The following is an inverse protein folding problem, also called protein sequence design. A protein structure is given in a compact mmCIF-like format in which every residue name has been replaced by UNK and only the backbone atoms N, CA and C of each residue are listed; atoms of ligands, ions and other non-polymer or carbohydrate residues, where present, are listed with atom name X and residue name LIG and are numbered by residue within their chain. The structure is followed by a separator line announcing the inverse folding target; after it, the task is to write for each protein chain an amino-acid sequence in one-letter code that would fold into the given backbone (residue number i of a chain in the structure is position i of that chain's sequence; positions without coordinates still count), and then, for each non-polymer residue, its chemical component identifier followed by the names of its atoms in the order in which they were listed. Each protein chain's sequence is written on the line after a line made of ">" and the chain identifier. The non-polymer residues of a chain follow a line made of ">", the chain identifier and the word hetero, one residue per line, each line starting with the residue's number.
data_IF_200589676937
#
_entry.id   IF_200589676937
#
_cell.length_a   1.000
_cell.length_b   1.000
_cell.length_c   1.000
_cell.angle_alpha   90.00
_cell.angle_beta   90.00
_cell.angle_gamma   90.00
#
_symmetry.space_group_name_H-M   'P 1'
#
loop_
_entity.id
_entity.type
_entity.pdbx_description
1 polymer ?
#
# COMPACT_ATOMS: atom_id res chain seq x y z
N UNK A 1 -3.71 -21.91 1.33
CA UNK A 1 -2.59 -20.56 0.53
C UNK A 1 -3.88 -19.25 0.03
N UNK A 2 -3.66 -17.92 0.57
CA UNK A 2 -4.77 -17.28 -0.26
C UNK A 2 -4.18 -17.09 -1.29
N UNK A 3 -5.21 -16.80 -2.29
CA UNK A 3 -4.96 -15.75 -3.10
C UNK A 3 -4.45 -14.01 -3.15
N UNK A 4 -4.09 -13.64 -3.66
CA UNK A 4 -3.76 -11.95 -3.33
C UNK A 4 -5.69 -11.21 -3.34
N UNK A 5 -6.33 -11.69 -4.45
CA UNK A 5 -7.93 -11.42 -4.25
C UNK A 5 -8.30 -11.39 -2.91
N UNK A 6 -8.23 -12.77 -2.37
CA UNK A 6 -8.87 -13.04 -1.15
C UNK A 6 -7.84 -12.28 -0.20
N UNK A 7 -7.22 -11.81 -0.33
CA UNK A 7 -6.36 -11.13 1.01
C UNK A 7 -6.91 -9.60 0.66
N UNK A 8 -7.05 -8.83 -0.24
CA UNK A 8 -7.20 -7.98 -0.93
C UNK A 8 -8.83 -7.47 -0.59
N UNK A 9 -9.80 -8.67 -0.50
CA UNK A 9 -10.73 -8.86 -0.05
C UNK A 9 -11.02 -8.87 0.94
N UNK A 10 -10.29 -9.46 2.02
CA UNK A 10 -11.06 -9.68 3.72
C UNK A 10 -11.13 -8.70 4.43
N UNK A 11 -10.31 -7.51 4.13
CA UNK A 11 -10.47 -6.36 5.34
C UNK A 11 -12.05 -6.16 4.60
N UNK A 12 -12.70 -5.47 3.44
CA UNK A 12 -13.74 -5.08 3.29
C UNK A 12 -14.68 -5.83 3.83
N UNK A 13 -14.57 -7.11 4.30
CA UNK A 13 -15.55 -8.38 4.69
C UNK A 13 -16.16 -7.75 6.38
N UNK A 14 -14.51 -7.38 6.77
CA UNK A 14 -15.15 -6.84 8.40
C UNK A 14 -16.18 -5.96 8.73
N UNK A 15 -16.78 -6.38 10.13
CA UNK A 15 -17.79 -5.47 9.99
C UNK A 15 -17.82 -3.95 10.61
N UNK A 16 -16.31 -3.35 10.96
CA UNK A 16 -15.80 -2.48 11.11
C UNK A 16 -15.42 -1.38 9.54
N UNK A 17 -15.41 -1.98 8.37
CA UNK A 17 -15.29 -1.91 7.32
C UNK A 17 -16.42 -2.14 6.22
N UNK A 18 -17.77 -2.19 7.01
CA UNK A 18 -18.81 -2.34 5.80
C UNK A 18 -19.13 -1.10 5.14
N UNK A 19 -19.08 -0.03 5.15
CA UNK A 19 -19.47 0.89 5.02
C UNK A 19 -18.25 1.68 3.71
N UNK A 20 -17.15 0.76 3.51
CA UNK A 20 -16.44 0.92 2.32
C UNK A 20 -16.41 -0.26 1.43
N UNK A 21 -17.31 0.50 0.19
CA UNK A 21 -17.26 -0.89 -0.64
C UNK A 21 -16.63 -1.42 -1.63
N UNK A 22 -15.81 -2.20 -1.55
CA UNK A 22 -14.33 -2.90 -2.82
C UNK A 22 -14.67 -2.70 -4.20
N UNK A 23 -13.92 -2.27 -4.71
CA UNK A 23 -14.54 -1.89 -6.11
C UNK A 23 -12.62 -2.56 -6.35
N UNK A 24 -12.96 -3.25 -7.55
CA UNK A 24 -11.55 -3.80 -8.75
C UNK A 24 -10.96 -3.16 -9.27
N UNK A 25 -11.67 -1.46 -9.90
CA UNK A 25 -11.20 -0.96 -10.61
C UNK A 25 -10.34 0.21 -10.16
N UNK A 26 -10.67 0.41 -8.54
CA UNK A 26 -10.23 1.40 -7.81
C UNK A 26 -8.56 0.42 -7.29
N UNK A 27 -8.59 -0.60 -7.25
CA UNK A 27 -7.60 -1.19 -6.71
C UNK A 27 -6.44 -1.41 -7.94
N UNK A 28 -6.74 -1.52 -9.52
CA UNK A 28 -5.69 -1.64 -10.79
C UNK A 28 -5.89 -0.48 -10.50
N UNK A 29 -6.22 0.87 -10.47
CA UNK A 29 -5.54 1.76 -10.26
C UNK A 29 -4.17 2.68 -9.65
N UNK A 30 -4.36 2.11 -8.47
CA UNK A 30 -3.47 1.69 -6.75
C UNK A 30 -2.50 0.82 -7.72
N UNK A 31 -2.67 0.04 -8.33
CA UNK A 31 -1.77 -1.22 -9.26
C UNK A 31 -0.80 -0.42 -10.04
N UNK A 32 -1.11 0.12 -10.62
CA UNK A 32 -0.68 1.05 -11.62
C UNK A 32 0.06 2.30 -11.17
N UNK A 33 -0.46 3.22 -10.27
CA UNK A 33 0.66 3.93 -9.46
C UNK A 33 1.83 3.13 -8.48
N UNK A 34 1.79 2.10 -8.36
CA UNK A 34 2.36 1.18 -7.14
C UNK A 34 3.32 0.52 -8.31
N UNK A 35 3.47 0.45 -9.27
CA UNK A 35 4.29 -0.56 -10.64
C UNK A 35 3.79 -1.57 -10.43
N UNK A 36 2.61 -2.21 -10.24
CA UNK A 36 2.08 -3.97 -9.77
C UNK A 36 1.25 -3.93 -11.27
N UNK A 37 2.10 -5.14 -11.96
CA UNK A 37 0.76 -6.06 -13.05
C UNK A 37 -0.23 -6.48 -12.57
N UNK A 38 -1.44 -5.88 -13.15
CA UNK A 38 -2.82 -6.39 -12.86
C UNK A 38 -2.89 -7.71 -12.35
N UNK A 39 -2.20 -9.04 -13.35
CA UNK A 39 -2.35 -9.84 -13.18
C UNK A 39 -1.71 -11.08 -11.85
N UNK A 40 -1.18 -9.98 -11.01
CA UNK A 40 -0.47 -10.30 -9.73
C UNK A 40 -1.91 -10.34 -9.07
N UNK A 41 -3.31 -9.65 -8.97
CA UNK A 41 -4.06 -10.17 -8.57
C UNK A 41 -5.13 -11.22 -8.60
N UNK A 42 -4.69 -12.51 -9.41
CA UNK A 42 -5.36 -13.86 -9.75
C UNK A 42 -4.05 -15.02 -9.41
N UNK A 43 -3.00 -14.37 -8.90
CA UNK A 43 -1.95 -15.31 -8.47
C UNK A 43 -2.02 -16.10 -7.13
N UNK A 44 -1.27 -16.79 -6.67
CA UNK A 44 -1.51 -17.26 -5.05
C UNK A 44 0.00 -16.33 -4.90
N UNK A 45 -0.59 -16.14 -2.98
CA UNK A 45 0.62 -15.56 -2.57
C UNK A 45 2.09 -15.89 -2.63
N UNK A 46 1.91 -17.61 -2.70
CA UNK A 46 3.22 -17.44 -2.90
C UNK A 46 4.00 -17.37 -4.12
N UNK A 47 3.39 -17.13 -5.00
CA UNK A 47 3.86 -16.51 -6.23
C UNK A 47 4.77 -15.39 -6.46
N UNK A 48 4.19 -14.25 -5.72
CA UNK A 48 4.21 -12.71 -5.48
C UNK A 48 5.29 -12.63 -4.76
N UNK A 49 6.57 -11.95 -5.23
CA UNK A 49 7.48 -11.46 -4.28
C UNK A 49 7.55 -10.23 -3.08
N UNK A 50 7.77 -10.55 -2.04
CA UNK A 50 8.28 -9.87 -1.31
C UNK A 50 7.39 -8.15 -1.17
N UNK A 51 8.58 -7.05 -2.21
CA UNK A 51 7.95 -6.11 -2.33
C UNK A 51 6.84 -5.80 -3.37
N UNK A 52 6.35 -6.79 -4.02
CA UNK A 52 4.66 -7.07 -4.42
C UNK A 52 4.02 -7.24 -3.57
N UNK A 53 3.90 -7.86 -2.61
CA UNK A 53 3.32 -8.28 -1.15
C UNK A 53 2.70 -7.07 -1.01
N UNK A 54 4.47 -6.65 -0.49
CA UNK A 54 3.72 -5.09 0.46
C UNK A 54 3.51 -3.93 -0.17
N UNK A 55 3.68 -3.77 -1.46
CA UNK A 55 2.88 -2.71 -2.30
C UNK A 55 1.42 -3.09 -2.47
N UNK A 56 1.06 -4.21 -2.44
CA UNK A 56 -0.32 -4.76 -2.90
C UNK A 56 -0.93 -4.49 -1.56
N UNK A 57 -0.51 -4.99 -0.47
CA UNK A 57 -1.04 -4.36 1.37
C UNK A 57 -1.13 -2.68 1.39
N UNK A 58 -0.91 -2.05 0.83
CA UNK A 58 -0.54 -0.74 0.83
C UNK A 58 -1.70 0.07 -0.15
N UNK A 59 -2.35 -0.87 -1.22
CA UNK A 59 -2.97 -0.32 -2.19
C UNK A 59 -4.60 -0.58 -1.20
N UNK A 60 -4.47 -1.85 -0.76
CA UNK A 60 -5.91 -2.46 -0.07
C UNK A 60 -5.65 -0.94 1.33
N UNK A 61 -4.58 -0.67 2.49
CA UNK A 61 -4.80 0.11 3.16
C UNK A 61 -4.97 1.58 2.48
N UNK A 62 -5.06 1.57 1.35
CA UNK A 62 -5.56 3.28 0.24
C UNK A 62 -6.87 2.70 0.38
N UNK A 63 -7.20 2.07 -0.41
CA UNK A 63 -8.97 1.70 -0.51
C UNK A 63 -9.64 1.44 0.81
N UNK A 64 -9.41 1.26 2.10
CA UNK A 64 -9.80 1.44 2.92
C UNK A 64 -10.47 2.84 3.45
N UNK A 65 -9.97 3.84 3.13
CA UNK A 65 -10.30 4.89 3.06
C UNK A 65 -10.35 5.44 4.64
N UNK A 66 -9.45 4.94 5.35
CA UNK A 66 -8.89 5.46 6.84
C UNK A 66 -8.45 6.98 6.74
N UNK A 67 -8.85 7.79 7.83
CA UNK A 67 -8.00 8.21 7.87
C UNK A 67 -6.83 8.94 8.52
N UNK A 68 -5.87 7.37 8.93
CA UNK A 68 -4.77 7.19 9.04
C UNK A 68 -4.22 6.21 8.64
N UNK A 69 -2.66 6.00 8.54
CA UNK A 69 -2.22 5.04 7.37
C UNK A 69 -0.75 4.72 7.91
N UNK A 70 -0.89 3.78 9.21
CA UNK A 70 0.47 3.76 9.85
C UNK A 70 1.17 2.53 9.35
N UNK A 71 2.44 2.54 8.67
CA UNK A 71 3.27 1.69 8.18
C UNK A 71 4.75 1.12 8.98
N UNK A 72 4.90 -0.10 9.11
CA UNK A 72 6.43 -0.51 9.30
C UNK A 72 7.04 -0.57 8.48
N UNK A 73 8.90 0.19 8.31
CA UNK A 73 9.64 0.12 6.61
C UNK A 73 8.76 -0.63 5.50
N UNK A 74 7.92 0.44 4.98
CA UNK A 74 7.12 0.36 3.74
C UNK A 74 8.16 0.05 2.62
N UNK A 75 9.63 0.05 2.85
CA UNK A 75 10.85 0.08 1.44
C UNK A 75 11.31 -0.96 1.62
N UNK A 76 11.44 -1.78 2.68
CA UNK A 76 12.17 -2.63 2.95
C UNK A 76 12.36 -3.80 2.11
N UNK A 77 11.58 -4.36 1.40
CA UNK A 77 11.17 -5.43 0.28
C UNK A 77 11.63 -4.50 -1.23
N UNK A 78 11.83 -3.31 -1.39
CA UNK A 78 12.19 -2.69 -2.74
C UNK A 78 13.13 -1.72 -3.19
N UNK A 79 12.98 -2.38 -4.62
CA UNK A 79 14.49 -1.37 -4.92
C UNK A 79 14.17 -0.01 -4.95
N UNK A 80 15.14 1.07 -5.25
CA UNK A 80 15.06 2.48 -5.79
C UNK A 80 13.72 2.65 -6.41
N UNK A 81 13.72 2.51 -7.83
CA UNK A 81 12.66 2.83 -8.69
C UNK A 81 11.33 2.65 -7.55
N UNK A 82 10.78 1.48 -7.18
CA UNK A 82 9.76 1.53 -6.78
C UNK A 82 9.41 2.00 -5.24
N UNK A 83 10.53 2.52 -4.34
CA UNK A 83 10.68 2.89 -3.48
C UNK A 83 10.14 4.72 -3.80
N UNK A 84 10.79 5.31 -4.85
CA UNK A 84 10.38 6.43 -5.10
C UNK A 84 8.58 6.29 -5.31
N UNK A 85 8.08 5.31 -6.12
CA UNK A 85 6.05 5.13 -6.49
C UNK A 85 6.02 4.92 -5.60
N UNK A 86 6.43 4.29 -4.03
CA UNK A 86 5.66 4.16 -2.78
C UNK A 86 5.20 5.80 -2.05
N UNK A 87 6.55 5.80 -2.11
CA UNK A 87 6.19 7.34 -2.00
C UNK A 87 5.52 8.63 -2.39
N UNK A 88 5.83 9.05 -3.50
CA UNK A 88 4.74 8.74 -4.58
C UNK A 88 3.39 8.92 -4.35
N UNK A 89 2.99 7.36 -3.75
CA UNK A 89 1.72 6.88 -3.64
C UNK A 89 1.31 7.01 -2.70
N UNK A 90 1.81 7.34 -1.36
CA UNK A 90 1.74 8.23 0.11
C UNK A 90 1.43 9.56 0.11
N UNK A 91 2.37 10.35 -0.63
CA UNK A 91 1.93 11.74 -0.69
C UNK A 91 0.59 12.08 -1.35
N UNK A 92 -0.14 11.46 -2.47
CA UNK A 92 -1.19 10.96 -3.08
C UNK A 92 -2.66 11.31 -1.94
N UNK A 93 -2.13 9.84 -1.02
CA UNK A 93 -3.03 9.25 0.12
C UNK A 93 -3.28 10.96 1.01
N UNK A 94 -1.95 11.26 1.61
CA UNK A 94 -1.66 12.77 2.02
C UNK A 94 -2.73 13.85 1.56
N UNK A 95 -2.66 13.96 0.38
CA UNK A 95 -3.50 15.50 -0.96
C UNK A 95 -4.76 15.07 -0.47
N UNK A 96 -5.27 13.58 -0.39
CA UNK A 96 -6.66 13.23 -0.39
C UNK A 96 -7.14 13.38 1.10
N UNK A 97 -6.19 13.75 2.64
CA UNK A 97 -6.43 13.60 3.89
C UNK A 97 -6.59 13.24 4.42
N UNK A 98 -5.77 11.73 4.07
CA UNK A 98 -5.17 10.80 5.11
C UNK A 98 -3.86 11.02 5.50
N UNK A 99 -3.65 11.18 6.72
CA UNK A 99 -2.15 11.42 7.47
C UNK A 99 -1.75 9.63 7.82
N UNK A 100 -0.35 9.61 6.73
CA UNK A 100 0.63 8.67 6.84
C UNK A 100 1.62 8.73 7.79
N UNK A 101 1.68 7.44 8.66
CA UNK A 101 2.82 7.26 9.60
C UNK A 101 3.90 6.51 9.02
N UNK A 102 4.61 7.00 8.69
CA UNK A 102 5.64 5.34 8.32
C UNK A 102 7.12 5.47 9.45
N UNK A 103 7.63 4.35 9.67
CA UNK A 103 8.80 3.97 10.99
C UNK A 103 9.58 3.01 9.41
N UNK A 104 11.16 3.61 9.50
CA UNK A 104 11.66 3.78 8.15
C UNK A 104 12.64 3.81 8.98
N UNK A 105 14.14 2.96 8.40
CA UNK A 105 15.38 3.14 8.37
C UNK A 105 15.94 4.28 7.00
N UNK A 106 15.42 3.60 6.05
CA UNK A 106 15.78 4.08 4.54
C UNK A 106 15.76 6.00 4.74
N UNK A 107 17.07 6.45 4.55
CA UNK A 107 17.05 7.44 4.76
C UNK A 107 16.63 8.43 3.49
N UNK A 108 16.60 8.05 2.35
CA UNK A 108 16.00 8.23 0.92
C UNK A 108 14.57 8.24 1.12
N UNK A 109 13.87 7.38 2.08
CA UNK A 109 12.73 7.67 1.77
C UNK A 109 12.31 8.48 3.01
N UNK A 110 13.00 8.76 3.88
CA UNK A 110 12.96 9.62 5.19
C UNK A 110 12.80 10.95 4.38
N UNK A 111 13.80 11.38 3.72
CA UNK A 111 13.82 12.87 2.84
C UNK A 111 12.72 13.51 2.00
N UNK A 112 11.96 12.36 1.32
CA UNK A 112 10.70 12.70 1.05
C UNK A 112 9.61 12.77 2.12
N UNK A 113 9.29 13.00 3.21
CA UNK A 113 8.39 12.95 4.17
C UNK A 113 8.30 14.22 4.40
N UNK A 114 7.09 15.05 5.04
CA UNK A 114 6.64 16.58 5.08
C UNK A 114 7.56 16.65 6.47
N UNK A 115 7.44 15.61 7.39
CA UNK A 115 7.81 15.77 8.55
C UNK A 115 8.84 14.88 9.30
N UNK A 116 9.84 14.52 9.71
CA UNK A 116 10.42 13.59 9.84
C UNK A 116 11.08 13.82 11.66
N UNK A 117 10.85 12.47 12.38
CA UNK A 117 10.48 12.17 13.83
C UNK A 117 12.05 11.71 13.79
N UNK A 118 13.01 11.70 14.69
CA UNK A 118 14.64 11.12 14.90
C UNK A 118 14.07 10.31 16.38
N UNK A 119 14.25 8.78 16.41
CA UNK A 119 14.29 8.70 17.87
C UNK A 119 15.53 8.11 18.33
#
# INVERSE_FOLDING_TARGET
>A
FLMPREMVSLPFELKVNRSVPFSEERLFMCFDELGLEHELYFKRVNEVSGGQRQRIMLAVAALLNKPLIVIDEPTSALDTGSTDKVLAFFRRQAEKGAAVLAVSHDKDFASGCHYLIEL
#
